data_IF_032271605004
#
_entry.id   IF_032271605004
#
_cell.length_a   1.000
_cell.length_b   1.000
_cell.length_c   1.000
_cell.angle_alpha   90.00
_cell.angle_beta   90.00
_cell.angle_gamma   90.00
#
_symmetry.space_group_name_H-M   'P 1'
#
loop_
_entity.id
_entity.type
_entity.pdbx_description
1 polymer ?
#
# COMPACT_ATOMS: atom_id res chain seq x y z
N UNK A 1 11.49 -6.97 -20.20
CA UNK A 1 11.10 -6.70 -21.02
C UNK A 1 11.63 -6.59 -22.52
N UNK A 2 12.77 -6.68 -22.63
CA UNK A 2 12.93 -6.43 -23.96
C UNK A 2 12.98 -7.32 -24.80
N UNK A 3 13.01 -8.29 -24.18
CA UNK A 3 13.22 -9.79 -24.44
C UNK A 3 11.59 -10.80 -24.55
N UNK A 4 10.94 -9.92 -24.43
CA UNK A 4 9.06 -10.41 -24.34
C UNK A 4 9.18 -11.04 -22.95
N UNK A 5 10.32 -11.23 -22.07
CA UNK A 5 10.14 -11.59 -20.53
C UNK A 5 8.70 -10.77 -19.47
N UNK A 6 8.44 -11.38 -18.84
CA UNK A 6 7.43 -10.91 -17.67
C UNK A 6 8.10 -10.92 -16.37
N UNK A 7 8.58 -9.44 -16.12
CA UNK A 7 9.20 -9.32 -14.71
C UNK A 7 8.14 -9.83 -13.93
N UNK A 8 8.09 -10.68 -12.29
CA UNK A 8 7.66 -10.64 -11.36
C UNK A 8 8.22 -10.38 -9.96
N UNK A 9 8.33 -9.08 -9.73
CA UNK A 9 8.92 -8.88 -8.64
C UNK A 9 8.16 -9.62 -7.28
N UNK A 10 9.03 -10.04 -6.43
CA UNK A 10 8.41 -11.44 -5.05
C UNK A 10 8.82 -10.19 -4.04
N UNK A 11 8.07 -10.22 -2.77
CA UNK A 11 8.57 -9.44 -1.62
C UNK A 11 8.76 -10.63 -1.01
N UNK A 12 10.43 -10.17 -0.62
CA UNK A 12 11.38 -10.94 -0.35
C UNK A 12 11.33 -11.20 1.30
N UNK A 13 10.64 -10.42 1.90
CA UNK A 13 10.10 -10.96 3.72
C UNK A 13 9.45 -12.03 3.47
N UNK A 14 8.87 -12.62 2.07
CA UNK A 14 7.91 -14.48 2.62
C UNK A 14 8.53 -15.74 3.24
N UNK A 15 7.78 -15.81 3.44
CA UNK A 15 8.72 -17.33 3.72
C UNK A 15 9.15 -18.23 3.04
N UNK A 16 9.66 -19.34 2.90
CA UNK A 16 9.67 -20.26 1.57
C UNK A 16 8.69 -20.97 1.42
N UNK A 17 7.45 -21.11 2.18
CA UNK A 17 6.43 -21.48 1.39
C UNK A 17 5.51 -20.55 0.48
N UNK A 18 5.41 -19.76 1.06
CA UNK A 18 4.99 -18.20 0.48
C UNK A 18 5.65 -18.13 -1.16
N UNK A 19 6.93 -17.86 -0.84
CA UNK A 19 7.77 -18.16 -2.13
C UNK A 19 7.53 -19.02 -2.95
N UNK A 20 7.87 -19.83 -2.65
CA UNK A 20 7.24 -21.55 -3.50
C UNK A 20 5.97 -21.94 -4.07
N UNK A 21 4.73 -21.24 -3.43
CA UNK A 21 3.62 -20.62 -4.02
C UNK A 21 3.51 -19.84 -5.00
N UNK A 22 4.17 -18.77 -4.88
CA UNK A 22 4.13 -17.65 -6.23
C UNK A 22 5.26 -18.33 -6.86
N UNK A 23 6.10 -18.83 -7.21
CA UNK A 23 7.13 -20.15 -8.17
C UNK A 23 6.08 -20.58 -8.55
N UNK A 24 5.32 -21.54 -7.98
CA UNK A 24 4.76 -22.52 -8.30
C UNK A 24 3.32 -22.01 -9.41
N UNK A 25 2.47 -21.01 -8.74
CA UNK A 25 2.15 -20.05 -10.02
C UNK A 25 2.41 -19.41 -11.06
N UNK A 26 3.51 -18.93 -10.96
CA UNK A 26 4.03 -18.10 -12.00
C UNK A 26 5.12 -18.92 -12.93
N UNK A 27 5.53 -19.90 -12.68
CA UNK A 27 6.26 -20.12 -13.21
C UNK A 27 7.51 -19.90 -13.85
N UNK A 28 8.37 -19.47 -13.44
CA UNK A 28 9.36 -18.49 -14.20
C UNK A 28 10.53 -19.40 -14.85
N UNK A 29 11.01 -18.89 -15.73
CA UNK A 29 12.11 -19.23 -16.25
C UNK A 29 13.30 -19.15 -15.91
N UNK A 30 13.83 -17.59 -15.52
CA UNK A 30 14.62 -17.51 -14.49
C UNK A 30 14.64 -16.87 -13.26
N UNK A 31 15.14 -17.14 -12.48
CA UNK A 31 14.63 -16.59 -10.77
C UNK A 31 15.94 -15.79 -10.32
N UNK A 32 15.65 -14.78 -10.11
CA UNK A 32 16.88 -13.97 -9.46
C UNK A 32 17.08 -13.79 -7.75
N UNK A 33 17.57 -14.46 -7.13
CA UNK A 33 17.80 -13.83 -5.43
C UNK A 33 18.69 -13.03 -5.24
N UNK A 34 18.83 -12.26 -3.79
CA UNK A 34 19.98 -11.33 -3.23
C UNK A 34 20.82 -12.66 -2.27
N UNK A 35 21.37 -12.66 -2.17
CA UNK A 35 22.55 -13.32 -1.13
C UNK A 35 21.87 -13.47 0.41
N UNK A 36 21.61 -12.23 1.18
CA UNK A 36 20.71 -12.26 1.76
C UNK A 36 19.84 -13.11 2.07
N UNK A 37 19.03 -12.94 1.27
CA UNK A 37 17.77 -14.27 0.99
C UNK A 37 17.66 -15.43 0.38
N UNK A 38 19.14 -15.87 0.70
CA UNK A 38 19.84 -17.22 0.10
C UNK A 38 19.15 -18.07 0.46
N UNK A 39 19.08 -18.57 2.42
CA UNK A 39 18.75 -19.66 2.72
C UNK A 39 16.92 -20.05 2.02
N UNK A 40 16.29 -18.56 2.70
CA UNK A 40 14.86 -18.35 1.88
C UNK A 40 14.41 -19.08 0.59
N UNK A 41 15.26 -18.91 -0.17
CA UNK A 41 15.19 -19.25 -1.70
C UNK A 41 15.79 -20.25 -1.61
N UNK A 42 16.81 -21.30 -1.43
CA UNK A 42 17.04 -22.24 -1.76
C UNK A 42 15.79 -23.07 -0.88
N UNK A 43 15.33 -23.26 0.04
CA UNK A 43 14.30 -23.77 0.37
C UNK A 43 12.74 -23.34 -0.43
N UNK A 44 12.49 -22.52 -1.01
CA UNK A 44 11.95 -22.53 -1.56
C UNK A 44 11.89 -22.98 -2.71
N UNK A 45 13.12 -23.16 -3.43
CA UNK A 45 13.19 -23.93 -4.41
C UNK A 45 13.16 -25.39 -4.54
N UNK A 46 13.27 -26.24 -2.93
CA UNK A 46 13.25 -27.29 -2.86
C UNK A 46 11.64 -27.81 -2.45
N UNK A 47 10.55 -26.98 -1.94
CA UNK A 47 9.49 -27.45 -1.99
C UNK A 47 8.90 -26.92 -3.38
N UNK A 48 9.13 -26.03 -4.28
CA UNK A 48 8.73 -25.80 -5.59
C UNK A 48 8.83 -27.20 -6.09
N UNK A 49 7.55 -27.55 -6.78
CA UNK A 49 7.66 -28.22 -8.14
C UNK A 49 7.92 -27.80 -9.17
N UNK A 50 7.28 -26.82 -9.45
CA UNK A 50 8.12 -25.95 -10.51
C UNK A 50 10.12 -25.45 -10.07
N UNK A 51 10.88 -26.13 -11.11
CA UNK A 51 12.23 -25.57 -11.56
C UNK A 51 12.72 -24.34 -12.62
N UNK A 52 13.40 -23.03 -12.51
CA UNK A 52 13.33 -22.44 -13.23
C UNK A 52 14.60 -23.24 -14.05
N UNK A 53 14.76 -22.72 -15.28
CA UNK A 53 16.00 -23.03 -15.75
C UNK A 53 17.33 -22.39 -15.73
N UNK A 54 16.61 -20.98 -14.80
CA UNK A 54 18.36 -20.14 -14.39
C UNK A 54 17.81 -20.15 -13.49
N UNK A 55 19.02 -19.68 -12.33
CA UNK A 55 19.04 -19.42 -10.58
C UNK A 55 20.06 -18.38 -10.90
N UNK A 56 20.08 -17.36 -10.30
CA UNK A 56 20.98 -16.37 -10.47
C UNK A 56 21.28 -15.89 -8.77
N UNK A 57 22.19 -15.56 -8.32
CA UNK A 57 22.29 -14.64 -6.88
C UNK A 57 23.10 -13.17 -7.35
N UNK A 58 22.48 -12.47 -6.57
CA UNK A 58 22.72 -10.94 -6.69
C UNK A 58 23.83 -11.44 -5.78
N UNK A 59 25.68 -10.89 -5.45
CA UNK A 59 25.71 -10.55 -4.16
C UNK A 59 25.89 -8.71 -3.73
N UNK A 60 25.63 -8.58 -3.64
CA UNK A 60 25.64 -7.19 -3.19
C UNK A 60 26.55 -6.89 -1.50
N UNK A 61 26.35 -7.48 -0.91
CA UNK A 61 27.39 -7.66 0.80
C UNK A 61 28.43 -8.20 0.19
N UNK A 62 29.96 -7.21 0.97
CA UNK A 62 31.13 -7.49 0.74
C UNK A 62 31.79 -9.37 1.47
N UNK A 63 30.78 -9.84 1.57
CA UNK A 63 30.90 -11.30 2.61
C UNK A 63 30.98 -12.35 1.62
N UNK A 64 32.06 -13.22 1.45
CA UNK A 64 32.59 -14.37 0.70
C UNK A 64 31.16 -15.68 1.10
N UNK A 65 30.45 -15.38 -0.33
CA UNK A 65 29.35 -16.38 -0.46
C UNK A 65 29.62 -17.72 -1.38
N UNK A 66 29.44 -18.72 -0.65
CA UNK A 66 29.06 -20.03 -1.21
C UNK A 66 28.24 -20.42 -2.18
N UNK A 67 27.71 -20.52 -3.16
CA UNK A 67 26.71 -20.57 -3.85
C UNK A 67 26.39 -22.61 -3.92
N UNK A 68 24.99 -22.99 -3.60
CA UNK A 68 24.72 -24.40 -4.49
C UNK A 68 24.81 -24.73 -5.52
N UNK A 69 24.60 -25.69 -5.67
CA UNK A 69 24.79 -26.85 -7.37
C UNK A 69 23.62 -26.00 -8.13
N UNK A 70 24.46 -25.51 -8.95
CA UNK A 70 23.38 -25.02 -10.01
C UNK A 70 23.18 -23.40 -10.22
N UNK A 71 23.30 -23.13 -9.45
CA UNK A 71 23.38 -21.35 -9.01
C UNK A 71 24.53 -20.82 -9.49
N UNK A 72 24.59 -19.29 -10.25
CA UNK A 72 25.57 -18.79 -10.44
C UNK A 72 25.63 -16.96 -10.27
N UNK A 73 26.31 -16.70 -9.97
CA UNK A 73 26.19 -14.92 -9.70
C UNK A 73 25.89 -14.33 -10.89
N UNK A 74 25.16 -13.25 -10.72
CA UNK A 74 24.24 -12.75 -11.47
C UNK A 74 25.48 -11.81 -12.14
N UNK A 75 26.94 -11.07 -11.66
CA UNK A 75 27.89 -10.26 -12.01
C UNK A 75 28.55 -11.14 -13.06
N UNK A 76 28.75 -12.58 -12.79
CA UNK A 76 30.18 -13.94 -13.49
C UNK A 76 28.61 -14.34 -14.94
N UNK A 77 27.71 -14.29 -14.68
CA UNK A 77 26.54 -14.49 -15.94
C UNK A 77 26.66 -13.25 -17.07
N UNK A 78 26.64 -12.09 -16.65
CA UNK A 78 26.63 -10.71 -17.32
C UNK A 78 27.91 -10.11 -17.99
N UNK A 79 29.26 -10.17 -17.02
CA UNK A 79 30.49 -10.14 -17.52
C UNK A 79 30.81 -10.20 -19.07
N UNK A 80 30.51 -11.26 -19.72
CA UNK A 80 30.53 -10.90 -21.12
C UNK A 80 29.57 -10.85 -22.08
N UNK A 81 28.38 -10.14 -21.71
CA UNK A 81 26.85 -9.95 -22.35
C UNK A 81 27.56 -8.44 -23.03
N UNK A 82 26.55 -8.29 -24.22
CA UNK A 82 26.90 -7.31 -24.87
C UNK A 82 26.16 -6.05 -24.35
N UNK A 83 26.55 -4.44 -24.54
CA UNK A 83 25.34 -3.70 -24.04
C UNK A 83 24.40 -3.13 -25.32
N UNK A 84 24.66 -3.66 -26.64
CA UNK A 84 23.42 -3.90 -27.53
C UNK A 84 22.78 -4.31 -27.26
N UNK A 85 21.15 -3.60 -27.56
CA UNK A 85 19.92 -4.15 -27.69
C UNK A 85 19.95 -5.91 -27.97
N UNK A 86 19.16 -7.01 -27.53
CA UNK A 86 19.23 -8.11 -27.82
C UNK A 86 18.27 -8.41 -29.37
N UNK A 87 18.99 -8.94 -29.98
CA UNK A 87 17.96 -9.61 -31.38
C UNK A 87 16.65 -10.22 -31.17
N UNK A 88 15.30 -9.67 -31.18
CA UNK A 88 13.92 -10.56 -30.76
C UNK A 88 13.42 -10.77 -31.88
N UNK A 89 13.01 -11.83 -32.24
CA UNK A 89 12.16 -12.87 -32.99
C UNK A 89 10.98 -12.69 -32.82
N UNK A 90 10.05 -11.45 -32.14
CA UNK A 90 8.93 -11.40 -32.20
C UNK A 90 8.48 -9.77 -32.45
N UNK A 91 7.11 -9.67 -32.46
CA UNK A 91 7.14 -8.22 -32.63
C UNK A 91 5.89 -8.02 -31.56
N UNK A 92 7.28 -7.05 -30.41
CA UNK A 92 5.91 -6.28 -29.32
C UNK A 92 4.68 -6.11 -29.29
N UNK A 93 4.08 -6.08 -29.21
CA UNK A 93 2.42 -5.49 -28.50
C UNK A 93 2.59 -4.92 -27.53
N UNK A 94 1.79 -3.59 -27.51
CA UNK A 94 1.24 -2.35 -26.28
C UNK A 94 0.62 -3.40 -25.50
N UNK A 95 -0.11 -4.43 -25.55
CA UNK A 95 -1.40 -5.41 -24.44
C UNK A 95 -0.64 -6.53 -24.16
N UNK A 96 0.84 -6.86 -24.84
CA UNK A 96 1.41 -7.72 -24.07
C UNK A 96 1.76 -7.66 -22.21
N UNK A 97 1.74 -8.55 -22.10
CA UNK A 97 2.27 -8.31 -20.36
C UNK A 97 3.68 -8.10 -19.79
N UNK A 98 3.79 -7.78 -19.30
CA UNK A 98 5.18 -7.05 -19.42
C UNK A 98 5.91 -6.91 -17.55
N UNK A 99 4.57 -6.81 -17.24
CA UNK A 99 4.75 -6.87 -15.62
C UNK A 99 3.86 -7.58 -14.99
N UNK A 100 4.29 -8.54 -14.07
CA UNK A 100 3.05 -9.48 -12.71
C UNK A 100 3.54 -8.80 -11.74
N UNK A 101 2.51 -7.74 -11.09
CA UNK A 101 2.45 -8.05 -9.41
C UNK A 101 1.44 -8.82 -8.90
N UNK A 102 2.36 -8.93 -6.65
CA UNK A 102 0.97 -9.65 -6.44
C UNK A 102 0.76 -8.75 -5.51
N UNK A 103 -0.72 -8.97 -5.27
CA UNK A 103 -1.55 -8.60 -4.15
C UNK A 103 -2.09 -9.45 -3.09
N UNK A 104 -2.05 -8.95 -2.12
CA UNK A 104 -2.53 -10.26 -0.82
C UNK A 104 -4.03 -9.91 -1.28
N UNK A 105 -5.24 -10.95 -1.05
CA UNK A 105 -6.47 -10.88 -1.08
C UNK A 105 -6.46 -10.92 0.19
N UNK A 106 -7.97 -10.73 0.58
CA UNK A 106 -8.40 -11.37 1.82
C UNK A 106 -8.67 -12.49 1.88
N UNK A 107 -8.27 -13.44 0.99
CA UNK A 107 -8.59 -14.49 1.01
C UNK A 107 -7.26 -15.67 1.43
N UNK A 108 -6.13 -14.70 1.78
CA UNK A 108 -4.85 -15.47 1.96
C UNK A 108 -4.11 -15.73 0.96
N UNK A 109 -4.45 -16.12 -0.35
CA UNK A 109 -3.69 -16.46 -1.28
C UNK A 109 -3.41 -15.25 -2.83
N UNK A 110 -1.97 -14.93 -2.58
CA UNK A 110 -1.61 -14.05 -3.83
C UNK A 110 -2.41 -14.21 -5.03
N UNK A 111 -2.72 -12.87 -5.61
CA UNK A 111 -3.49 -12.94 -6.22
C UNK A 111 -2.80 -11.93 -7.57
N UNK A 112 -2.36 -13.18 -9.59
CA UNK A 112 -1.20 -12.01 -9.78
C UNK A 112 -2.21 -10.78 -10.24
N UNK A 113 -1.68 -9.66 -10.56
CA UNK A 113 -2.06 -8.62 -11.37
C UNK A 113 -1.44 -8.55 -12.11
N UNK A 114 -1.65 -8.62 -13.47
CA UNK A 114 -0.86 -8.49 -15.07
C UNK A 114 -1.00 -6.96 -15.30
N UNK A 115 0.28 -7.04 -15.84
CA UNK A 115 0.51 -5.19 -16.59
C UNK A 115 0.75 -5.36 -17.96
N UNK A 116 0.52 -4.96 -18.74
CA UNK A 116 0.75 -4.91 -20.25
C UNK A 116 1.60 -3.71 -20.27
N UNK A 117 2.12 -3.61 -21.24
CA UNK A 117 3.56 -2.45 -21.44
C UNK A 117 3.08 -0.82 -21.75
N UNK A 118 1.54 -0.95 -22.13
CA UNK A 118 0.52 0.71 -22.76
C UNK A 118 0.52 0.86 -20.87
N UNK A 119 -0.05 -0.25 -19.67
CA UNK A 119 -0.24 0.71 -18.43
C UNK A 119 1.00 0.79 -17.61
N UNK A 120 2.26 0.35 -18.27
CA UNK A 120 3.43 1.15 -17.77
C UNK A 120 3.77 2.42 -18.29
N UNK A 121 3.48 2.52 -19.24
CA UNK A 121 3.87 4.05 -19.63
C UNK A 121 2.51 5.00 -19.34
N UNK A 122 1.49 4.52 -19.46
CA UNK A 122 0.49 5.39 -18.86
C UNK A 122 0.43 5.75 -17.67
N UNK A 123 0.91 5.10 -17.16
CA UNK A 123 1.33 5.08 -14.87
C UNK A 123 2.15 6.02 -15.22
N UNK A 124 3.26 6.59 -15.98
CA UNK A 124 4.44 6.79 -15.46
C UNK A 124 3.91 8.54 -16.17
N UNK A 125 3.07 8.47 -17.29
CA UNK A 125 2.26 9.84 -17.28
C UNK A 125 1.76 10.06 -16.66
N UNK A 126 0.96 9.24 -15.67
CA UNK A 126 -0.18 9.99 -14.80
C UNK A 126 0.52 10.60 -13.67
N UNK A 127 2.06 9.84 -13.23
CA UNK A 127 2.59 10.46 -12.08
C UNK A 127 3.44 11.65 -13.00
N UNK A 128 3.77 11.42 -13.83
CA UNK A 128 4.15 13.42 -14.61
C UNK A 128 3.03 14.40 -14.26
N UNK A 129 1.81 13.64 -14.76
CA UNK A 129 1.18 15.19 -15.12
C UNK A 129 0.44 15.44 -13.28
N UNK A 130 0.57 14.59 -12.08
CA UNK A 130 -0.12 14.77 -11.02
C UNK A 130 1.61 15.59 -10.35
N UNK A 131 2.71 15.47 -10.65
CA UNK A 131 3.31 15.76 -9.70
C UNK A 131 4.28 16.16 -11.17
N UNK A 132 5.27 17.64 -10.94
CA UNK A 132 6.09 17.79 -11.90
C UNK A 132 7.27 17.23 -11.97
N UNK A 133 7.33 15.89 -12.61
CA UNK A 133 8.89 15.32 -12.29
C UNK A 133 9.35 15.72 -13.69
N UNK A 134 10.29 16.31 -13.85
CA UNK A 134 10.94 16.50 -15.10
C UNK A 134 13.00 15.72 -15.37
N UNK A 135 13.38 16.38 -16.32
CA UNK A 135 15.05 15.20 -16.23
C UNK A 135 16.04 15.93 -15.24
N UNK A 136 15.27 17.07 -14.78
CA UNK A 136 17.08 17.58 -13.81
C UNK A 136 15.97 17.17 -12.47
N UNK A 137 14.94 16.25 -12.48
CA UNK A 137 14.65 15.77 -10.92
C UNK A 137 15.98 14.67 -10.91
N UNK A 138 15.85 14.80 -8.96
CA UNK A 138 16.37 13.62 -8.36
C UNK A 138 15.03 12.94 -7.45
N UNK A 139 14.87 11.62 -8.01
CA UNK A 139 13.91 11.43 -6.24
C UNK A 139 14.21 9.99 -5.89
N UNK A 140 13.75 9.63 -4.90
CA UNK A 140 14.03 8.43 -3.99
C UNK A 140 12.97 8.44 -3.53
N UNK A 141 12.73 6.98 -3.75
CA UNK A 141 10.98 6.11 -3.44
C UNK A 141 11.87 4.79 -2.31
N UNK A 142 11.40 5.34 -0.90
CA UNK A 142 11.32 4.23 0.13
C UNK A 142 10.43 3.33 0.31
N UNK A 143 9.81 3.26 -0.64
CA UNK A 143 8.73 2.02 -0.94
C UNK A 143 8.82 0.55 -1.59
N UNK A 144 8.88 -0.30 -0.78
CA UNK A 144 9.82 -1.77 -1.96
C UNK A 144 9.08 -1.85 -3.16
N UNK A 145 9.78 -2.26 -4.17
CA UNK A 145 9.57 -2.17 -5.81
C UNK A 145 9.08 -3.47 -5.64
N UNK A 146 8.79 -4.56 -5.09
CA UNK A 146 7.57 -5.48 -5.28
C UNK A 146 6.14 -4.89 -5.34
N UNK A 147 6.03 -3.58 -4.88
CA UNK A 147 4.80 -3.11 -4.70
C UNK A 147 4.74 -2.10 -5.69
N UNK A 148 3.13 -2.05 -6.78
CA UNK A 148 3.01 -0.97 -7.40
C UNK A 148 3.70 0.65 -7.04
N UNK A 149 3.37 1.01 -6.11
CA UNK A 149 3.36 2.14 -5.35
C UNK A 149 5.34 2.00 -5.55
N UNK A 150 5.77 1.16 -5.10
CA UNK A 150 7.50 1.24 -5.11
C UNK A 150 8.18 1.38 -6.33
N UNK A 151 7.71 1.27 -7.62
CA UNK A 151 7.95 0.90 -8.82
C UNK A 151 7.53 2.18 -9.25
N UNK A 152 6.25 2.49 -9.54
CA UNK A 152 5.32 3.14 -10.35
C UNK A 152 6.03 5.29 -9.57
N UNK A 153 5.20 5.05 -8.35
CA UNK A 153 4.72 6.39 -7.34
C UNK A 153 6.52 7.29 -7.46
N UNK A 154 6.77 7.86 -8.18
CA UNK A 154 8.39 8.27 -8.24
C UNK A 154 9.36 6.91 -8.11
N UNK A 155 9.22 6.15 -8.23
CA UNK A 155 10.16 4.85 -8.66
C UNK A 155 10.09 5.21 -10.04
N UNK A 156 11.32 3.52 -10.22
CA UNK A 156 12.02 3.53 -11.31
C UNK A 156 11.71 3.55 -12.70
N UNK A 157 9.91 3.35 -12.31
CA UNK A 157 9.22 3.48 -13.88
C UNK A 157 9.18 5.26 -14.56
N UNK A 158 8.60 5.78 -13.61
CA UNK A 158 8.27 7.60 -14.05
C UNK A 158 9.61 8.27 -14.03
N UNK A 159 10.45 7.65 -13.18
CA UNK A 159 11.52 8.38 -13.05
C UNK A 159 12.58 8.32 -14.40
N UNK A 160 12.87 6.83 -15.00
CA UNK A 160 13.81 6.82 -15.82
C UNK A 160 12.72 7.06 -17.45
N UNK A 161 11.35 7.17 -17.07
CA UNK A 161 10.69 7.68 -18.39
C UNK A 161 10.84 8.94 -18.26
N UNK A 162 10.96 9.82 -17.14
CA UNK A 162 11.15 11.26 -17.44
C UNK A 162 12.41 11.36 -17.74
N UNK A 163 13.18 10.63 -18.22
CA UNK A 163 15.21 10.92 -17.93
C UNK A 163 15.46 11.71 -16.75
N UNK A 164 14.66 11.26 -15.81
CA UNK A 164 15.56 12.06 -14.19
C UNK A 164 16.08 11.22 -13.55
N UNK A 165 16.98 11.47 -12.65
CA UNK A 165 18.03 10.79 -11.65
C UNK A 165 16.88 9.85 -11.00
N UNK A 166 17.80 8.71 -10.26
CA UNK A 166 16.52 7.72 -9.53
C UNK A 166 17.84 7.60 -8.30
N UNK A 167 17.91 7.53 -7.09
CA UNK A 167 18.79 7.32 -5.94
C UNK A 167 17.67 6.00 -5.09
N UNK A 168 18.38 4.88 -4.77
CA UNK A 168 18.19 4.01 -4.59
C UNK A 168 18.39 3.82 -2.78
N UNK A 169 17.35 3.45 -2.02
CA UNK A 169 17.23 3.02 -0.85
C UNK A 169 17.20 1.97 -0.83
N UNK A 170 18.31 0.90 -0.37
CA UNK A 170 18.00 -0.44 -0.26
C UNK A 170 17.15 -1.06 0.81
N UNK A 171 17.55 -0.49 2.10
CA UNK A 171 16.68 -0.36 3.30
C UNK A 171 16.55 0.91 3.59
N UNK A 172 15.18 1.35 4.13
CA UNK A 172 14.89 2.63 4.69
C UNK A 172 15.09 2.61 6.20
N UNK A 173 15.73 3.28 6.69
CA UNK A 173 16.19 4.09 7.35
C UNK A 173 16.17 5.79 7.41
N UNK A 174 15.27 6.29 8.68
CA UNK A 174 14.98 7.81 8.12
C UNK A 174 16.31 8.49 8.59
N UNK A 175 17.67 7.99 8.78
CA UNK A 175 19.40 9.23 9.22
C UNK A 175 19.29 9.34 8.05
N UNK A 176 19.26 8.22 7.56
CA UNK A 176 19.86 7.57 6.12
C UNK A 176 19.74 8.65 5.20
N UNK A 177 18.07 8.07 4.67
CA UNK A 177 17.08 9.06 4.45
C UNK A 177 17.73 10.58 4.18
N UNK A 178 17.36 11.00 5.65
CA UNK A 178 17.94 12.51 5.63
C UNK A 178 19.19 12.40 5.16
N UNK A 179 20.31 11.98 5.62
CA UNK A 179 21.41 12.35 4.91
C UNK A 179 21.93 12.30 3.29
N UNK A 180 20.56 11.13 2.44
CA UNK A 180 20.71 11.24 1.42
C UNK A 180 20.11 12.52 0.58
N UNK A 181 19.00 12.82 1.20
CA UNK A 181 17.90 13.90 0.87
C UNK A 181 19.28 15.06 0.72
N UNK A 182 19.80 15.58 1.84
CA UNK A 182 20.70 16.87 1.59
C UNK A 182 22.54 16.56 0.99
N UNK A 183 22.71 14.72 0.87
CA UNK A 183 24.26 14.87 0.14
C UNK A 183 24.08 14.76 -1.34
N UNK A 184 22.46 14.31 -1.93
CA UNK A 184 22.66 13.80 -3.18
C UNK A 184 21.32 14.77 -4.08
N UNK A 185 20.71 16.37 -3.36
CA UNK A 185 20.01 17.03 -3.60
C UNK A 185 18.53 16.82 -3.91
N UNK A 186 18.31 15.24 -3.30
CA UNK A 186 16.65 14.91 -3.83
C UNK A 186 15.81 15.83 -3.72
N UNK A 187 14.64 15.55 -5.28
CA UNK A 187 13.90 16.62 -5.48
C UNK A 187 12.38 16.13 -4.61
N UNK A 188 12.43 14.76 -5.07
CA UNK A 188 10.93 13.90 -4.86
C UNK A 188 11.45 12.97 -3.56
N UNK A 189 10.90 12.51 -3.21
CA UNK A 189 11.17 11.92 -2.19
C UNK A 189 9.21 10.83 -2.43
N UNK A 190 9.28 9.56 -1.88
CA UNK A 190 7.85 8.88 -2.06
C UNK A 190 8.11 8.08 -0.53
N UNK A 191 6.81 7.91 0.38
CA UNK A 191 6.70 7.03 1.12
C UNK A 191 5.60 6.75 1.89
N UNK A 192 5.06 5.70 2.64
CA UNK A 192 3.90 5.51 3.43
C UNK A 192 3.59 6.95 4.17
N UNK A 193 2.89 6.97 4.91
CA UNK A 193 2.42 8.19 6.44
C UNK A 193 3.31 7.19 7.18
N UNK A 194 3.51 6.12 7.56
CA UNK A 194 4.39 5.35 8.53
C UNK A 194 5.95 6.29 8.48
N UNK A 195 6.52 5.96 7.28
CA UNK A 195 7.77 6.38 6.75
C UNK A 195 7.47 8.17 6.89
N UNK A 196 6.61 8.86 6.94
CA UNK A 196 7.13 9.97 6.70
C UNK A 196 6.63 10.68 8.41
N UNK A 197 6.29 9.84 9.11
CA UNK A 197 5.87 9.77 9.99
C UNK A 197 7.81 9.49 11.35
N UNK A 198 8.33 8.99 10.69
CA UNK A 198 9.91 8.80 11.40
C UNK A 198 10.38 9.58 10.62
N UNK A 199 10.06 10.45 9.64
CA UNK A 199 11.33 11.81 9.07
C UNK A 199 10.94 12.54 9.79
N UNK A 200 9.65 13.20 10.16
CA UNK A 200 9.49 14.16 10.74
C UNK A 200 9.74 13.89 12.14
N UNK A 201 9.43 13.36 13.00
CA UNK A 201 9.83 12.62 14.42
C UNK A 201 11.48 12.87 14.23
N UNK A 202 12.17 12.31 13.26
CA UNK A 202 14.09 12.73 12.85
C UNK A 202 14.39 14.20 12.41
N UNK A 203 13.39 14.85 11.60
CA UNK A 203 13.89 16.62 11.90
C UNK A 203 13.43 17.39 12.90
N UNK A 204 12.83 16.66 13.52
CA UNK A 204 12.65 17.49 14.66
C UNK A 204 13.20 17.01 15.94
N UNK A 205 13.67 16.25 15.49
CA UNK A 205 15.16 16.12 17.20
C UNK A 205 16.28 16.08 16.64
N UNK A 206 16.47 16.23 15.46
CA UNK A 206 17.88 16.01 14.19
C UNK A 206 18.02 16.98 13.01
N UNK A 207 17.55 18.17 13.10
CA UNK A 207 16.95 18.72 11.92
C UNK A 207 17.98 18.77 10.45
N UNK A 208 17.99 18.40 9.38
CA UNK A 208 18.61 18.58 8.14
C UNK A 208 17.70 19.59 6.96
N UNK A 209 18.76 19.80 6.43
CA UNK A 209 18.60 20.83 5.16
C UNK A 209 17.83 19.62 4.42
N UNK A 210 16.70 20.09 3.69
CA UNK A 210 15.35 19.38 3.15
C UNK A 210 14.89 20.76 1.88
N UNK A 211 15.70 21.79 1.97
CA UNK A 211 15.33 22.49 1.02
C UNK A 211 15.41 22.54 -0.35
N UNK A 212 16.26 21.78 -0.57
CA UNK A 212 15.99 20.35 -2.21
C UNK A 212 14.64 19.64 -2.65
N UNK A 213 13.75 19.56 -1.36
CA UNK A 213 12.45 18.66 -1.46
C UNK A 213 12.12 19.65 -2.70
N UNK A 214 11.30 19.29 -3.86
CA UNK A 214 10.07 20.10 -4.72
C UNK A 214 8.71 19.22 -3.59
N UNK A 215 8.67 18.17 -3.26
CA UNK A 215 7.46 17.95 -2.89
C UNK A 215 7.47 16.10 -2.37
N UNK A 216 6.69 15.65 -1.80
CA UNK A 216 6.46 14.58 -0.59
C UNK A 216 5.42 13.64 -1.37
N UNK A 217 5.40 12.90 -1.44
CA UNK A 217 4.41 12.22 -2.30
C UNK A 217 3.91 10.74 -1.29
N UNK A 218 2.88 10.62 -0.12
CA UNK A 218 2.42 9.61 -0.06
C UNK A 218 0.81 8.70 -0.22
N UNK A 219 1.04 7.00 0.08
CA UNK A 219 0.16 6.50 -0.68
C UNK A 219 0.22 4.99 0.19
N UNK A 220 -0.66 4.54 0.08
CA UNK A 220 -0.87 3.24 0.51
C UNK A 220 -1.74 3.33 2.42
N UNK A 221 -1.69 3.98 2.74
CA UNK A 221 -2.51 4.02 3.68
C UNK A 221 -3.44 5.68 3.36
N UNK A 222 -4.49 5.91 4.40
CA UNK A 222 -5.03 6.58 4.86
C UNK A 222 -4.23 7.86 5.30
N UNK A 223 -3.84 9.36 4.78
CA UNK A 223 -3.34 10.18 5.26
C UNK A 223 -3.78 11.14 6.03
N UNK A 224 -3.66 11.12 7.39
CA UNK A 224 -4.52 11.39 8.57
C UNK A 224 -4.28 13.59 8.55
N UNK A 225 -5.18 14.16 9.01
CA UNK A 225 -5.77 15.37 8.58
C UNK A 225 -4.42 16.47 9.51
N UNK A 226 -4.39 15.85 10.84
CA UNK A 226 -3.29 16.25 11.95
C UNK A 226 -1.86 16.19 11.32
N UNK A 227 -1.54 14.67 10.67
CA UNK A 227 -0.16 14.70 9.96
C UNK A 227 0.16 15.17 9.27
N UNK A 228 -0.78 14.86 7.82
CA UNK A 228 -0.55 15.94 6.76
C UNK A 228 0.01 17.47 6.93
N UNK A 229 -0.74 18.24 7.86
CA UNK A 229 -0.41 19.38 8.66
C UNK A 229 1.06 19.48 8.83
N UNK A 230 1.42 18.33 10.29
CA UNK A 230 2.59 18.20 10.68
C UNK A 230 4.14 18.40 9.51
N UNK A 231 3.50 17.24 8.66
CA UNK A 231 4.69 16.95 7.47
C UNK A 231 5.06 18.03 6.69
N UNK A 232 3.93 18.90 6.40
CA UNK A 232 4.08 20.44 5.72
C UNK A 232 5.14 21.15 6.41
N UNK A 233 4.94 21.33 7.50
CA UNK A 233 5.43 22.03 9.01
C UNK A 233 7.28 21.63 8.60
N UNK A 234 7.04 20.03 8.77
CA UNK A 234 8.59 19.48 9.43
C UNK A 234 9.53 19.33 7.97
N UNK A 235 8.67 19.02 7.07
CA UNK A 235 9.56 18.27 5.80
C UNK A 235 9.33 19.28 4.85
N UNK A 236 7.98 19.36 4.06
CA UNK A 236 8.13 19.93 2.94
C UNK A 236 6.38 20.72 2.38
N UNK A 237 6.37 21.92 2.42
CA UNK A 237 4.76 22.39 2.42
C UNK A 237 4.53 21.55 1.07
N UNK A 238 4.73 20.79 0.40
CA UNK A 238 4.30 20.31 -0.91
C UNK A 238 3.91 18.93 -0.52
N UNK A 239 2.94 18.77 -0.08
CA UNK A 239 2.77 17.34 0.11
C UNK A 239 1.75 16.83 -0.58
N UNK A 240 1.71 15.59 -0.96
CA UNK A 240 1.01 14.85 -2.28
C UNK A 240 0.35 13.72 -1.69
N UNK A 241 -0.90 13.32 -2.25
CA UNK A 241 -1.34 11.70 -1.32
C UNK A 241 -2.44 11.24 -2.39
N UNK A 242 -1.53 10.35 -3.09
CA UNK A 242 -2.19 9.24 -3.93
C UNK A 242 -3.16 8.18 -3.38
N UNK A 243 -4.08 7.81 -3.41
CA UNK A 243 -4.59 6.47 -3.56
C UNK A 243 -5.30 5.54 -4.88
N UNK A 244 -4.80 4.78 -4.47
CA UNK A 244 -5.17 3.70 -5.44
C UNK A 244 -5.03 2.03 -4.93
N UNK A 245 -5.10 1.02 -5.93
CA UNK A 245 -4.45 -0.35 -5.21
C UNK A 245 -3.34 -0.67 -6.60
N UNK A 246 -3.63 -2.12 -6.29
CA UNK A 246 -2.23 -2.85 -7.36
C UNK A 246 -2.79 -3.06 -8.82
N UNK A 247 -3.81 -2.87 -8.76
CA UNK A 247 -4.47 -3.20 -10.23
C UNK A 247 -5.09 -2.32 -10.71
N UNK A 248 -4.68 -0.94 -10.28
CA UNK A 248 -5.06 0.84 -10.61
C UNK A 248 -4.68 1.41 -10.57
N UNK A 249 -3.21 1.43 -9.88
CA UNK A 249 -2.67 2.26 -9.52
C UNK A 249 -3.31 3.57 -8.63
N UNK A 250 -2.53 4.79 -9.03
CA UNK A 250 -3.55 5.92 -8.48
C UNK A 250 -4.73 6.61 -8.96
N UNK A 251 -5.97 6.44 -8.27
CA UNK A 251 -7.07 7.01 -9.03
C UNK A 251 -7.53 8.45 -8.57
N UNK A 252 -7.35 8.63 -7.45
CA UNK A 252 -7.62 10.09 -6.90
C UNK A 252 -6.00 10.63 -6.70
N UNK A 253 -6.01 12.12 -6.19
CA UNK A 253 -4.55 12.03 -5.81
C UNK A 253 -5.06 13.50 -5.01
N UNK A 254 -4.74 14.24 -4.38
CA UNK A 254 -4.58 15.18 -3.43
C UNK A 254 -3.12 16.27 -4.03
N UNK A 255 -3.66 16.92 -4.03
CA UNK A 255 -2.33 18.21 -4.39
C UNK A 255 -1.71 19.35 -3.51
N UNK A 256 -0.52 19.87 -3.43
CA UNK A 256 -0.32 20.70 -2.40
C UNK A 256 -1.36 22.34 -1.92
N UNK A 257 -1.81 22.40 -3.47
CA UNK A 257 -2.26 23.91 -3.27
C UNK A 257 -4.31 23.61 -3.17
N UNK A 258 -4.90 22.18 -3.33
CA UNK A 258 -5.77 21.45 -2.23
C UNK A 258 -5.62 22.00 -0.57
N UNK A 259 -3.82 22.18 0.04
CA UNK A 259 -4.13 21.93 1.31
C UNK A 259 -3.97 23.52 1.83
N UNK A 260 -4.21 23.89 3.18
CA UNK A 260 -4.57 22.42 4.33
C UNK A 260 -6.17 22.26 4.24
N UNK A 261 -7.03 22.95 3.80
CA UNK A 261 -8.54 22.85 3.54
C UNK A 261 -9.06 21.18 3.33
N UNK A 262 -8.48 20.86 2.32
CA UNK A 262 -9.02 19.20 2.09
C UNK A 262 -8.00 18.29 2.68
N UNK A 263 -6.89 18.71 3.50
CA UNK A 263 -6.31 17.50 4.06
C UNK A 263 -6.94 16.67 5.33
N UNK A 264 -6.70 15.22 5.12
CA UNK A 264 -7.08 14.24 5.29
C UNK A 264 -8.53 13.45 4.36
N UNK A 265 -8.40 14.14 3.02
CA UNK A 265 -8.85 13.53 2.01
C UNK A 265 -7.72 12.49 0.85
N UNK A 266 -8.35 11.69 0.27
CA UNK A 266 -8.00 11.09 -1.00
C UNK A 266 -7.20 12.19 -2.22
N UNK A 267 -8.17 13.03 -1.85
CA UNK A 267 -7.97 14.29 -3.03
C UNK A 267 -9.19 13.84 -4.09
N UNK A 268 -9.17 14.02 -5.30
CA UNK A 268 -9.49 14.09 -6.20
C UNK A 268 -9.20 13.26 -7.84
N UNK A 269 -10.38 12.27 -9.00
CA UNK A 269 -9.98 12.07 -9.57
C UNK A 269 -8.90 12.39 -10.97
N UNK A 270 -7.89 10.86 -11.15
CA UNK A 270 -6.67 11.68 -11.56
C UNK A 270 -7.24 11.83 -13.23
N UNK A 271 -5.99 12.00 -13.92
CA UNK A 271 -6.34 12.20 -15.22
C UNK A 271 -6.84 10.73 -15.77
N UNK A 272 -7.53 10.79 -16.81
CA UNK A 272 -8.21 10.12 -17.77
C UNK A 272 -9.01 9.06 -16.71
N UNK A 273 -9.32 9.41 -15.63
CA UNK A 273 -10.00 7.77 -14.51
C UNK A 273 -11.52 8.32 -14.44
N UNK A 274 -11.94 7.54 -14.44
CA UNK A 274 -13.59 8.19 -13.49
C UNK A 274 -13.46 7.05 -11.94
N UNK A 275 -13.89 8.27 -10.74
CA UNK A 275 -14.72 7.89 -9.95
C UNK A 275 -16.05 7.70 -9.32
N UNK A 276 -16.53 7.18 -8.63
CA UNK A 276 -17.68 7.11 -8.32
C UNK A 276 -17.72 6.38 -7.02
N UNK A 277 -18.29 6.55 -5.75
CA UNK A 277 -19.38 6.46 -5.16
C UNK A 277 -20.67 5.90 -5.21
N UNK A 278 -20.66 4.55 -5.21
CA UNK A 278 -22.17 3.71 -5.31
C UNK A 278 -22.74 3.38 -3.82
N UNK A 279 -23.96 2.97 -3.93
CA UNK A 279 -24.68 2.55 -2.90
C UNK A 279 -24.41 1.10 -2.48
N UNK A 280 -24.34 0.46 -1.21
CA UNK A 280 -23.90 -0.53 -1.05
C UNK A 280 -24.99 -1.15 -0.27
N UNK A 281 -24.60 -2.93 -1.11
CA UNK A 281 -25.80 -4.00 -1.23
C UNK A 281 -25.28 -5.06 -0.74
N UNK A 282 -26.15 -6.44 0.25
CA UNK A 282 -25.18 -7.18 0.85
C UNK A 282 -25.77 -8.08 -0.30
N UNK A 283 -26.55 -8.34 -1.14
CA UNK A 283 -26.68 -9.45 -1.63
C UNK A 283 -26.44 -9.05 -3.62
N UNK A 284 -25.90 -7.81 -3.85
CA UNK A 284 -25.60 -7.62 -5.37
C UNK A 284 -24.65 -6.54 -5.26
N UNK A 285 -24.05 -5.84 -6.73
CA UNK A 285 -23.07 -5.27 -6.73
C UNK A 285 -24.16 -3.77 -7.12
N UNK A 286 -23.45 -2.80 -6.35
CA UNK A 286 -24.36 -1.07 -6.83
C UNK A 286 -24.25 -1.63 -8.66
N UNK A 287 -25.06 -0.28 -9.40
CA UNK A 287 -25.03 -0.26 -10.46
C UNK A 287 -24.33 0.86 -11.02
N UNK A 288 -23.33 0.67 -11.73
CA UNK A 288 -22.05 2.20 -11.72
C UNK A 288 -22.91 2.97 -11.39
N UNK A 289 -24.29 3.51 -11.75
CA UNK A 289 -24.96 4.94 -11.99
C UNK A 289 -25.62 5.73 -10.42
N UNK A 290 -25.76 4.03 -9.63
CA UNK A 290 -26.46 4.06 -8.53
C UNK A 290 -25.83 4.53 -7.53
N UNK A 291 -25.07 6.02 -7.57
CA UNK A 291 -24.42 6.99 -6.72
C UNK A 291 -24.92 7.37 -5.62
N UNK A 292 -24.05 7.55 -4.44
CA UNK A 292 -24.48 7.73 -3.16
C UNK A 292 -24.80 9.57 -3.39
N UNK A 293 -25.26 10.51 -2.56
CA UNK A 293 -25.38 12.03 -2.97
C UNK A 293 -23.27 12.47 -2.75
N UNK A 294 -23.47 13.54 -3.08
CA UNK A 294 -21.80 14.09 -2.83
C UNK A 294 -22.17 15.40 -1.61
N UNK A 295 -22.54 14.58 -0.04
CA UNK A 295 -22.74 15.47 0.80
C UNK A 295 -21.77 15.39 1.66
N UNK A 296 -20.54 15.03 1.27
CA UNK A 296 -19.32 14.85 2.44
C UNK A 296 -20.09 13.50 4.02
N UNK A 297 -20.77 12.91 3.46
CA UNK A 297 -21.25 12.26 4.86
C UNK A 297 -22.24 10.91 4.68
N UNK A 298 -23.02 10.64 2.98
CA UNK A 298 -23.39 9.83 2.96
C UNK A 298 -22.28 8.61 2.08
N UNK A 299 -22.22 7.51 2.87
CA UNK A 299 -20.85 6.38 2.50
C UNK A 299 -21.20 5.85 1.43
N UNK A 300 -20.42 5.20 0.46
CA UNK A 300 -20.34 4.28 -0.68
C UNK A 300 -19.56 3.77 -0.66
N UNK A 301 -19.73 2.25 -1.89
CA UNK A 301 -18.11 1.48 -2.24
C UNK A 301 -17.78 2.61 -3.32
N UNK A 302 -16.32 2.97 -2.99
CA UNK A 302 -15.90 3.22 -4.19
C UNK A 302 -15.22 2.44 -5.19
N UNK A 303 -15.71 3.18 -6.72
CA UNK A 303 -15.67 2.09 -8.17
C UNK A 303 -14.75 3.04 -9.17
N UNK A 304 -14.04 2.16 -9.54
CA UNK A 304 -12.78 3.19 -10.57
C UNK A 304 -13.44 2.52 -11.99
N UNK A 305 -13.10 3.55 -12.84
CA UNK A 305 -12.61 3.59 -14.32
C UNK A 305 -11.59 3.67 -14.81
N UNK A 306 -10.45 2.98 -14.90
CA UNK A 306 -9.01 3.47 -15.32
C UNK A 306 -8.45 2.68 -16.21
N UNK A 307 -9.13 2.40 -17.76
CA UNK A 307 -8.53 1.58 -18.46
C UNK A 307 -7.70 1.94 -18.71
N UNK A 308 -6.75 2.44 -19.27
CA UNK A 308 -5.14 3.16 -19.40
C UNK A 308 -4.55 2.69 -18.21
N UNK A 309 -4.32 2.03 -17.13
CA UNK A 309 -3.61 1.33 -16.24
C UNK A 309 -4.40 -0.12 -15.32
N UNK A 310 -5.22 -0.61 -16.36
CA UNK A 310 -5.56 -2.01 -15.69
C UNK A 310 -5.76 -2.82 -16.70
N UNK A 311 -5.75 -3.87 -16.22
CA UNK A 311 -6.09 -5.48 -17.30
C UNK A 311 -7.87 -5.71 -16.98
N UNK A 312 -7.83 -5.61 -16.05
CA UNK A 312 -9.05 -5.67 -15.51
C UNK A 312 -9.33 -7.07 -15.25
N UNK A 313 -8.62 -7.92 -14.79
CA UNK A 313 -8.47 -9.27 -14.54
C UNK A 313 -7.43 -10.19 -13.73
N UNK A 314 -7.63 -10.89 -13.56
CA UNK A 314 -6.20 -11.08 -12.69
C UNK A 314 -5.78 -12.80 -13.16
N UNK A 315 -4.35 -12.80 -13.09
CA UNK A 315 -3.47 -14.52 -13.95
C UNK A 315 -4.53 -15.03 -13.51
N UNK A 316 -5.09 -15.92 -14.86
CA UNK A 316 -5.53 -17.70 -13.42
C UNK A 316 -6.57 -17.41 -12.40
N UNK A 317 -7.61 -16.63 -12.74
CA UNK A 317 -8.12 -16.47 -11.06
C UNK A 317 -9.63 -15.84 -11.85
N UNK A 318 -10.39 -16.29 -12.73
CA UNK A 318 -11.38 -15.39 -13.39
C UNK A 318 -12.70 -15.34 -12.25
N UNK A 319 -12.88 -16.42 -11.23
CA UNK A 319 -13.79 -15.84 -10.13
C UNK A 319 -13.28 -14.80 -9.12
N UNK A 320 -12.06 -14.53 -9.08
CA UNK A 320 -11.65 -13.29 -8.54
C UNK A 320 -11.97 -11.88 -9.38
N UNK A 321 -11.23 -12.33 -10.68
CA UNK A 321 -12.06 -11.36 -11.72
C UNK A 321 -13.38 -10.40 -11.83
N UNK A 322 -14.63 -12.04 -11.72
CA UNK A 322 -15.24 -11.43 -11.48
C UNK A 322 -15.81 -10.85 -10.53
N UNK A 323 -15.53 -11.27 -9.36
CA UNK A 323 -15.75 -10.36 -7.95
C UNK A 323 -15.38 -9.37 -7.98
N UNK A 324 -14.04 -8.56 -8.65
CA UNK A 324 -13.52 -7.14 -8.81
C UNK A 324 -13.93 -6.27 -9.48
N UNK A 325 -14.17 -7.26 -11.13
CA UNK A 325 -15.13 -6.41 -12.24
C UNK A 325 -15.82 -6.34 -12.87
N UNK A 326 -16.87 -5.37 -13.04
CA UNK A 326 -17.71 -5.32 -13.33
C UNK A 326 -18.21 -3.78 -14.12
N UNK A 327 -18.90 -4.52 -15.60
CA UNK A 327 -19.42 -3.35 -16.47
C UNK A 327 -18.35 -2.57 -16.71
N UNK A 328 -16.90 -2.68 -16.66
CA UNK A 328 -16.17 -1.87 -17.29
C UNK A 328 -15.67 -0.90 -15.77
N UNK A 329 -15.98 -1.79 -14.50
CA UNK A 329 -15.81 -0.55 -13.62
C UNK A 329 -14.74 -2.04 -12.70
N UNK A 330 -13.77 -1.31 -11.75
CA UNK A 330 -13.35 -2.04 -10.58
C UNK A 330 -14.30 -1.42 -9.64
N UNK A 331 -14.63 -2.55 -8.47
CA UNK A 331 -14.97 -2.76 -7.19
C UNK A 331 -13.92 -2.65 -6.24
N UNK A 332 -13.69 -1.71 -5.69
CA UNK A 332 -12.23 -1.22 -4.75
C UNK A 332 -12.95 -2.24 -3.18
N UNK A 333 -13.89 -2.10 -2.65
CA UNK A 333 -13.98 -2.56 -1.72
C UNK A 333 -13.62 -1.80 -0.53
N UNK A 334 -13.42 -0.74 -1.10
CA UNK A 334 -12.80 0.84 -0.28
C UNK A 334 -14.50 1.31 0.33
N UNK A 335 -14.99 1.89 1.39
CA UNK A 335 -15.98 2.76 1.44
C UNK A 335 -15.49 4.03 1.99
N UNK A 336 -15.98 4.94 1.31
CA UNK A 336 -15.82 6.32 1.49
C UNK A 336 -16.96 7.26 1.10
N UNK A 337 -16.78 8.72 1.43
CA UNK A 337 -17.39 9.88 1.38
C UNK A 337 -17.04 11.00 -0.43
N UNK A 338 -17.62 11.44 -0.25
CA UNK A 338 -17.24 12.45 -0.81
C UNK A 338 -18.49 14.13 -1.04
N UNK A 339 -17.30 14.55 -1.64
CA UNK A 339 -17.96 16.17 -0.91
C UNK A 339 -18.43 16.76 -3.07
N UNK A 340 -19.11 18.08 -2.28
CA UNK A 340 -19.66 18.54 -3.87
C UNK A 340 -18.37 19.30 -4.67
N UNK A 341 -16.89 19.27 -4.71
CA UNK A 341 -15.86 19.15 -5.45
C UNK A 341 -15.29 18.00 -5.91
N UNK A 342 -16.04 17.29 -5.45
CA UNK A 342 -15.80 15.10 -5.82
C UNK A 342 -14.33 14.88 -5.08
N UNK A 343 -13.89 15.94 -4.03
CA UNK A 343 -12.54 14.87 -3.27
C UNK A 343 -13.42 13.93 -1.87
N UNK A 344 -12.74 12.38 -2.19
CA UNK A 344 -12.96 11.67 -1.74
C UNK A 344 -12.14 11.30 -0.64
N UNK A 345 -12.98 11.33 0.41
CA UNK A 345 -12.54 11.28 1.74
C UNK A 345 -12.97 9.03 2.30
N UNK A 346 -11.56 8.17 2.24
CA UNK A 346 -11.37 7.37 2.65
C UNK A 346 -11.81 7.02 4.44
N UNK A 347 -13.36 5.89 4.40
CA UNK A 347 -14.15 5.66 5.58
C UNK A 347 -13.38 4.50 6.43
N UNK A 348 -13.09 3.40 5.35
CA UNK A 348 -12.27 2.16 5.84
C UNK A 348 -12.68 0.91 4.37
N UNK A 349 -12.64 0.19 4.89
CA UNK A 349 -13.13 -1.07 3.78
C UNK A 349 -14.49 -2.07 4.13
N UNK A 350 -15.09 -2.40 2.98
CA UNK A 350 -16.09 -2.92 3.10
C UNK A 350 -16.21 -4.07 4.02
N UNK A 351 -14.91 -5.44 3.83
CA UNK A 351 -14.35 -6.32 4.25
C UNK A 351 -14.78 -6.09 5.88
N UNK A 352 -13.81 -5.27 6.06
CA UNK A 352 -13.65 -4.38 7.83
C UNK A 352 -14.67 -4.08 8.68
N UNK A 353 -15.90 -3.42 8.06
CA UNK A 353 -17.06 -2.77 8.36
C UNK A 353 -17.67 -4.01 9.68
N UNK A 354 -18.01 -3.40 10.76
CA UNK A 354 -18.28 -3.98 12.20
C UNK A 354 -19.89 -3.36 11.99
N UNK A 355 -20.94 -4.78 12.32
CA UNK A 355 -22.19 -4.23 11.99
C UNK A 355 -22.68 -4.89 13.41
N UNK A 356 -23.23 -3.23 14.19
CA UNK A 356 -23.34 -3.66 15.30
C UNK A 356 -24.92 -3.03 15.06
N UNK A 357 -25.77 -3.57 15.86
CA UNK A 357 -27.84 -3.17 16.13
C UNK A 357 -27.82 -3.13 14.41
N UNK A 358 -27.96 -2.86 13.39
CA UNK A 358 -27.52 -2.95 11.85
C UNK A 358 -27.42 -1.79 11.40
N UNK A 359 -26.34 -0.94 12.33
CA UNK A 359 -25.22 -0.11 12.32
C UNK A 359 -24.33 -0.25 12.05
N UNK A 360 -23.93 0.23 10.56
CA UNK A 360 -22.30 -0.31 9.70
C UNK A 360 -21.08 1.12 10.48
N UNK A 361 -20.01 0.18 11.25
CA UNK A 361 -19.00 1.15 11.96
C UNK A 361 -18.11 0.71 10.94
N UNK A 362 -17.04 1.64 10.74
CA UNK A 362 -15.99 1.81 9.79
C UNK A 362 -14.40 1.83 11.48
N UNK A 363 -13.70 0.62 11.33
CA UNK A 363 -12.73 0.61 12.44
C UNK A 363 -11.94 2.21 11.85
N UNK A 364 -11.38 2.45 10.62
CA UNK A 364 -10.28 3.48 10.63
C UNK A 364 -10.75 4.66 11.30
N UNK A 365 -12.06 5.39 11.05
CA UNK A 365 -12.40 6.63 11.97
C UNK A 365 -12.63 6.63 13.52
N UNK A 366 -12.91 5.30 14.29
CA UNK A 366 -12.33 5.04 15.87
C UNK A 366 -10.94 4.47 15.80
N UNK A 367 -9.99 4.20 14.92
CA UNK A 367 -8.62 4.57 14.98
C UNK A 367 -8.09 5.95 14.93
N UNK A 368 -8.37 6.89 14.01
CA UNK A 368 -8.21 7.79 13.98
C UNK A 368 -8.57 8.59 15.08
N UNK A 369 -9.46 8.57 16.14
CA UNK A 369 -10.04 9.01 17.18
C UNK A 369 -8.96 8.72 18.50
N UNK A 370 -8.52 7.49 18.46
CA UNK A 370 -7.93 6.41 19.65
C UNK A 370 -6.49 6.79 19.16
N UNK A 371 -5.54 6.86 17.84
CA UNK A 371 -4.70 7.39 17.76
C UNK A 371 -4.27 8.91 17.81
N UNK A 372 -5.17 9.99 17.85
CA UNK A 372 -5.23 11.32 18.49
C UNK A 372 -5.14 10.97 19.76
N UNK A 373 -5.00 10.46 20.67
CA UNK A 373 -4.92 10.10 22.10
C UNK A 373 -3.57 10.52 22.06
N UNK A 374 -2.96 11.15 23.29
CA UNK A 374 -1.35 11.38 23.34
C UNK A 374 -0.03 10.57 23.90
N UNK A 375 -1.30 9.31 24.83
CA UNK A 375 -0.63 8.20 25.24
C UNK A 375 -0.67 6.87 24.68
N UNK A 376 -1.35 6.96 23.13
CA UNK A 376 -1.87 5.84 21.99
C UNK A 376 -0.72 6.04 21.17
N UNK A 377 0.29 5.29 20.62
CA UNK A 377 1.16 4.78 19.61
C UNK A 377 0.12 4.60 18.30
N UNK A 378 -0.12 3.55 18.51
CA UNK A 378 -1.19 2.90 17.28
C UNK A 378 -2.34 2.41 17.70
N UNK A 379 -3.21 1.81 16.98
CA UNK A 379 -4.07 0.66 17.35
C UNK A 379 -5.04 0.41 15.77
N UNK A 380 -5.87 -1.16 16.33
CA UNK A 380 -6.56 -1.28 15.27
C UNK A 380 -7.87 -1.76 15.81
N UNK A 381 -9.06 -1.33 15.27
CA UNK A 381 -10.25 -1.83 15.34
C UNK A 381 -10.91 -2.44 14.79
N UNK A 382 -11.79 -3.83 15.54
CA UNK A 382 -12.05 -4.83 14.79
C UNK A 382 -13.94 -4.80 15.61
N UNK A 383 -14.21 -5.69 15.15
CA UNK A 383 -15.46 -6.80 15.29
C UNK A 383 -15.48 -7.64 15.96
N UNK A 384 -16.04 -7.76 17.12
CA UNK A 384 -16.34 -8.81 17.98
C UNK A 384 -17.32 -9.39 18.23
N UNK A 385 -17.69 -11.18 17.76
CA UNK A 385 -19.11 -11.04 17.78
C UNK A 385 -20.00 -10.97 19.43
N UNK A 386 -21.14 -10.56 19.61
CA UNK A 386 -21.88 -9.81 20.34
C UNK A 386 -23.37 -10.38 20.34
N UNK A 387 -23.95 -11.31 21.40
CA UNK A 387 -25.21 -11.91 21.00
C UNK A 387 -26.75 -11.19 21.13
N UNK A 388 -26.47 -9.54 21.26
CA UNK A 388 -27.46 -9.20 21.30
C UNK A 388 -27.74 -7.66 19.92
N UNK A 389 -25.68 -7.73 19.73
CA UNK A 389 -25.61 -6.64 18.66
C UNK A 389 -25.07 -7.21 17.31
N UNK A 390 -25.11 -8.46 17.59
CA UNK A 390 -24.44 -9.18 15.90
C UNK A 390 -22.76 -8.90 16.29
N UNK A 391 -22.29 -7.67 16.28
CA UNK A 391 -20.72 -7.36 16.77
C UNK A 391 -20.81 -6.16 17.54
N UNK A 392 -19.87 -6.30 18.08
CA UNK A 392 -19.33 -4.94 19.38
C UNK A 392 -18.07 -4.72 18.65
N UNK A 393 -17.57 -3.39 18.84
CA UNK A 393 -16.76 -2.95 18.87
C UNK A 393 -15.44 -3.12 19.51
N UNK A 394 -13.93 -4.21 19.04
CA UNK A 394 -12.76 -4.11 19.82
C UNK A 394 -11.90 -3.12 19.44
N UNK A 395 -11.06 -2.69 19.97
CA UNK A 395 -9.46 -2.03 20.11
C UNK A 395 -8.80 -2.45 20.66
N UNK A 396 -7.41 -2.91 19.98
CA UNK A 396 -6.17 -3.64 20.19
C UNK A 396 -5.13 -2.16 19.86
N UNK A 397 -4.25 -2.01 21.04
CA UNK A 397 -3.80 -0.39 21.30
C UNK A 397 -2.39 -0.53 21.58
N UNK A 398 -1.36 -0.01 21.09
CA UNK A 398 -0.62 -0.05 21.57
C UNK A 398 -0.19 1.19 22.11
N UNK A 399 0.62 1.41 23.17
CA UNK A 399 0.67 2.28 24.56
C UNK A 399 1.92 3.27 24.22
N UNK A 400 2.02 4.44 23.90
CA UNK A 400 2.83 5.24 24.07
C UNK A 400 3.53 5.52 25.11
N UNK A 401 2.51 5.65 26.36
CA UNK A 401 3.04 5.64 27.52
C UNK A 401 2.16 5.01 28.47
N UNK A 402 3.09 3.73 29.11
CA UNK A 402 2.52 2.82 30.27
C UNK A 402 1.68 3.06 31.16
N UNK A 403 1.45 4.38 31.53
CA UNK A 403 0.41 4.83 32.23
C UNK A 403 -1.20 4.55 31.59
N UNK A 404 -0.76 4.55 30.41
CA UNK A 404 -2.08 4.83 29.72
C UNK A 404 -3.12 3.17 30.31
N UNK A 405 -4.45 3.90 30.67
CA UNK A 405 -5.51 2.64 31.11
C UNK A 405 -6.52 2.88 30.27
N UNK A 406 -7.06 2.01 30.19
CA UNK A 406 -8.88 1.47 29.67
C UNK A 406 -9.75 2.63 30.22
N UNK A 407 -10.23 3.22 31.26
CA UNK A 407 -10.62 3.96 32.07
C UNK A 407 -10.28 5.24 30.86
N UNK A 408 -8.77 5.72 30.56
CA UNK A 408 -8.87 7.04 30.20
C UNK A 408 -9.32 6.65 28.90
N UNK A 409 -9.15 5.75 27.76
CA UNK A 409 -9.74 5.27 26.44
C UNK A 409 -11.30 5.59 26.41
N UNK A 410 -11.85 5.18 27.51
CA UNK A 410 -13.17 4.90 27.55
C UNK A 410 -13.51 6.62 27.50
N UNK A 411 -13.13 7.13 28.75
CA UNK A 411 -13.51 8.41 28.80
C UNK A 411 -12.90 9.54 27.31
N UNK A 412 -11.81 9.41 27.09
CA UNK A 412 -11.82 10.09 25.55
C UNK A 412 -12.53 9.81 24.72
N UNK A 413 -12.68 8.05 24.61
CA UNK A 413 -13.96 8.73 23.44
C UNK A 413 -15.59 8.60 23.59
N UNK A 414 -15.66 8.53 25.01
CA UNK A 414 -17.06 9.54 25.80
C UNK A 414 -16.97 10.36 25.16
N UNK A 415 -15.68 11.53 25.65
CA UNK A 415 -15.69 12.41 25.43
C UNK A 415 -15.43 13.25 24.04
N UNK A 416 -15.54 12.66 22.96
CA UNK A 416 -15.48 13.03 21.83
C UNK A 416 -16.11 13.42 20.95
N UNK A 417 -16.62 15.01 20.43
CA UNK A 417 -17.97 15.07 19.15
C UNK A 417 -17.70 13.82 18.21
N UNK A 418 -17.21 13.28 18.08
CA UNK A 418 -16.78 12.54 16.39
C UNK A 418 -16.79 11.54 16.59
N UNK A 419 -17.54 10.78 17.85
CA UNK A 419 -17.86 9.39 18.03
C UNK A 419 -18.64 8.90 18.89
N UNK A 420 -19.97 8.53 18.08
CA UNK A 420 -21.33 8.27 18.67
C UNK A 420 -20.86 7.13 19.80
N UNK A 421 -21.76 6.78 20.87
CA UNK A 421 -21.77 6.15 21.95
C UNK A 421 -21.96 4.40 21.55
N UNK A 422 -22.40 4.23 20.22
CA UNK A 422 -22.84 3.01 19.85
C UNK A 422 -20.88 2.65 19.21
N UNK A 423 -20.91 3.20 18.71
CA UNK A 423 -19.40 3.12 17.54
C UNK A 423 -18.35 2.97 18.45
N UNK A 424 -18.42 3.73 19.72
CA UNK A 424 -17.52 3.39 21.01
C UNK A 424 -16.91 2.42 21.01
N UNK A 425 -15.85 1.71 21.48
CA UNK A 425 -15.21 0.87 22.04
C UNK A 425 -16.02 0.15 22.93
N UNK A 426 -16.20 -1.07 23.00
CA UNK A 426 -16.92 -1.92 24.30
C UNK A 426 -15.74 -2.62 24.93
N UNK A 427 -14.41 -3.68 24.43
CA UNK A 427 -13.58 -4.20 24.37
C UNK A 427 -12.17 -3.27 24.04
N UNK A 428 -11.19 -3.62 24.99
CA UNK A 428 -9.94 -2.92 24.62
C UNK A 428 -8.89 -4.21 25.12
N UNK A 429 -7.76 -4.16 24.56
CA UNK A 429 -6.49 -4.82 24.72
C UNK A 429 -5.29 -4.36 24.72
N UNK A 430 -4.20 -3.95 25.52
CA UNK A 430 -3.08 -3.32 25.16
C UNK A 430 -1.94 -4.69 24.67
N UNK A 431 -1.33 -4.17 23.76
CA UNK A 431 -0.54 -5.06 22.99
C UNK A 431 0.56 -4.26 22.70
N UNK A 432 1.76 -5.50 22.58
CA UNK A 432 3.49 -5.04 22.41
C UNK A 432 3.44 -4.74 20.80
N UNK A 433 2.52 -5.16 19.85
CA UNK A 433 3.07 -5.25 18.12
C UNK A 433 1.80 -5.41 17.63
N UNK A 434 1.38 -4.75 16.83
CA UNK A 434 -0.07 -4.84 15.63
C UNK A 434 1.10 -5.43 14.26
N UNK A 435 -0.07 -6.51 13.73
CA UNK A 435 0.53 -7.10 12.32
C UNK A 435 0.09 -6.18 11.61
N UNK A 436 1.31 -6.14 10.63
CA UNK A 436 1.38 -5.11 9.56
C UNK A 436 2.06 -5.79 7.94
N UNK A 437 1.65 -5.11 7.05
CA UNK A 437 2.35 -5.58 5.95
C UNK A 437 4.10 -5.32 5.99
N UNK A 438 4.54 -5.92 5.23
CA UNK A 438 5.74 -5.55 4.73
C UNK A 438 6.12 -3.38 4.29
N UNK A 439 4.91 -3.18 3.75
CA UNK A 439 4.96 -1.75 3.96
C UNK A 439 4.29 -0.61 4.99
N UNK A 440 3.57 -0.94 5.99
CA UNK A 440 3.49 -0.95 7.06
C UNK A 440 1.63 -0.64 7.41
N UNK A 441 1.06 -1.27 6.31
CA UNK A 441 0.02 -1.36 5.82
C UNK A 441 -0.76 -2.80 7.25
N UNK A 442 -2.01 -2.00 8.25
CA UNK A 442 -2.40 -2.89 9.17
C UNK A 442 -3.07 -4.13 8.89
N UNK A 443 -3.14 -5.03 9.31
CA UNK A 443 -3.65 -5.63 8.59
C UNK A 443 -5.22 -6.99 9.85
N UNK A 444 -6.11 -5.65 9.50
CA UNK A 444 -7.55 -5.98 10.38
C UNK A 444 -7.78 -7.40 10.28
N UNK A 445 -7.75 -8.00 9.17
CA UNK A 445 -8.23 -9.46 9.21
C UNK A 445 -7.55 -10.22 10.12
N UNK A 446 -6.47 -10.12 10.53
CA UNK A 446 -5.07 -11.13 11.93
C UNK A 446 -6.11 -10.81 13.18
N UNK A 447 -6.70 -9.20 13.30
CA UNK A 447 -6.92 -8.91 14.45
C UNK A 447 -8.28 -9.43 14.70
N UNK A 448 -9.19 -9.48 13.40
CA UNK A 448 -10.75 -9.51 13.48
C UNK A 448 -10.52 -11.47 13.78
N UNK A 449 -9.80 -12.17 13.61
CA UNK A 449 -9.61 -13.50 13.60
C UNK A 449 -9.49 -13.59 15.40
N UNK A 450 -8.38 -12.98 15.79
CA UNK A 450 -7.39 -13.39 17.33
C UNK A 450 -8.66 -12.31 18.09
N UNK A 451 -9.28 -11.29 17.87
CA UNK A 451 -10.38 -11.01 18.52
C UNK A 451 -11.42 -12.12 18.85
N UNK A 452 -11.98 -13.01 17.85
CA UNK A 452 -12.94 -13.66 18.36
C UNK A 452 -12.27 -14.62 19.20
N UNK A 453 -11.42 -15.56 19.75
CA UNK A 453 -10.30 -16.16 19.88
C UNK A 453 -10.12 -15.63 21.90
N UNK A 454 -9.77 -14.17 21.53
CA UNK A 454 -9.20 -13.61 22.79
C UNK A 454 -10.83 -13.41 23.66
N UNK A 455 -11.61 -12.85 23.15
CA UNK A 455 -13.36 -12.81 23.73
C UNK A 455 -13.65 -13.81 24.21
N UNK A 456 -13.41 -15.34 24.08
CA UNK A 456 -13.82 -16.45 24.89
C UNK A 456 -12.82 -16.77 25.42
N UNK A 457 -11.75 -16.35 25.55
CA UNK A 457 -10.52 -16.36 26.53
C UNK A 457 -10.44 -15.78 27.62
N UNK A 458 -11.44 -14.63 27.69
CA UNK A 458 -11.42 -13.34 28.38
C UNK A 458 -10.24 -12.30 28.52
N UNK A 459 -9.61 -12.43 27.41
CA UNK A 459 -8.74 -11.24 27.64
C UNK A 459 -8.94 -9.87 27.12
N UNK A 460 -10.23 -9.66 26.67
CA UNK A 460 -10.60 -8.48 26.44
C UNK A 460 -10.82 -7.86 27.57
N UNK A 461 -10.65 -6.74 28.32
CA UNK A 461 -10.68 -5.76 28.91
C UNK A 461 -12.30 -4.94 28.45
N UNK A 462 -13.19 -5.36 29.23
CA UNK A 462 -14.69 -4.74 28.94
C UNK A 462 -15.16 -3.50 29.74
N UNK A 463 -15.84 -2.84 28.91
CA UNK A 463 -16.04 -1.02 29.05
C UNK A 463 -17.20 -1.37 30.44
#
# INVERSE_FOLDING_TARGET
>A
QKLGAISNPANFNLSPGETAEIMGHNKPVVYVYDADIMQTAVQALEICEHKPKLILCVNNSKKEVTLPEGHIFFDDYIKDSSYENPPVDYAPHIYDEVLRLQTSGTTGTPKGVPLNAINEVLSAHDVIMHFPLSPVDITMNMTPWFHRGGIHSGGPTPTLYAGACLVIMRTFNPRSCMDFIEKYGITFITGVPSTLEMLANRQEKHPKDLSSLKGIITMGSPLEKAACIRYQELLSPNIFNGYGTTESFWNTFLRPYDLPEMAGSAGRSCTDDEVRLVNVYDDRKAEPDDTVPCDNKTEGEIIIKCPNKTTYCYVNNEKATKDKFYKGWMYTGDIGTWNSEQFVTIAGRKDDMIISKGENIYPARIEEILNSHPKVQECIVTGVPDSTRGECVAAYVIKADESLTVAELINFCDGSPNISKYQAPRYYRFVNELPQTATGKKQHFVIKKQAAEDLKNGLLLKK
#
